data_IF_317675892823
#
_entry.id   IF_317675892823
#
_cell.length_a   1.000
_cell.length_b   1.000
_cell.length_c   1.000
_cell.angle_alpha   90.00
_cell.angle_beta   90.00
_cell.angle_gamma   90.00
#
_symmetry.space_group_name_H-M   'P 1'
#
loop_
_entity.id
_entity.type
_entity.pdbx_description
1 polymer ?
#
# COMPACT_ATOMS: atom_id res chain seq x y z
N UNK A 1 -0.77 11.74 -16.41
CA UNK A 1 -0.09 10.49 -16.24
C UNK A 1 -0.18 10.00 -15.12
N UNK A 2 -0.86 10.71 -14.27
CA UNK A 2 -1.60 10.44 -12.40
C UNK A 2 -2.39 8.91 -12.58
N UNK A 3 -3.38 8.98 -13.88
CA UNK A 3 -4.67 7.53 -13.84
C UNK A 3 -3.89 6.60 -13.81
N UNK A 4 -3.36 6.24 -15.02
CA UNK A 4 -2.75 5.34 -15.27
C UNK A 4 -1.22 4.51 -14.07
N UNK A 5 -0.54 5.17 -13.35
CA UNK A 5 0.17 5.17 -11.90
C UNK A 5 -0.94 4.55 -11.12
N UNK A 6 -1.92 5.15 -10.90
CA UNK A 6 -3.02 4.64 -9.95
C UNK A 6 -3.40 3.12 -9.76
N UNK A 7 -4.06 3.18 -11.74
CA UNK A 7 -4.90 1.58 -11.55
C UNK A 7 -3.63 0.79 -11.36
N UNK A 8 -2.25 0.90 -11.81
CA UNK A 8 -1.47 -0.20 -11.97
C UNK A 8 -0.90 -0.36 -10.05
N UNK A 9 -0.95 0.70 -9.54
CA UNK A 9 -0.72 0.72 -7.78
C UNK A 9 -1.72 -0.18 -7.32
N UNK A 10 -3.01 0.36 -7.68
CA UNK A 10 -4.13 -0.76 -6.86
C UNK A 10 -3.89 -2.28 -7.21
N UNK A 11 -3.72 -2.74 -8.25
CA UNK A 11 -3.06 -4.17 -9.00
C UNK A 11 -2.20 -4.85 -7.93
N UNK A 12 -1.21 -3.80 -7.59
CA UNK A 12 0.04 -4.60 -7.12
C UNK A 12 -0.34 -4.64 -5.38
N UNK A 13 -1.04 -4.49 -4.68
CA UNK A 13 -1.71 -4.68 -3.11
C UNK A 13 -0.92 -6.00 -3.20
N UNK A 14 -1.78 -7.00 -3.95
CA UNK A 14 -1.39 -8.39 -4.30
C UNK A 14 0.00 -8.45 -3.34
N UNK A 15 1.11 -7.92 -3.91
CA UNK A 15 2.42 -8.07 -3.57
C UNK A 15 2.90 -7.59 -2.43
N UNK A 16 2.27 -7.29 -1.77
CA UNK A 16 2.07 -6.49 -0.46
C UNK A 16 2.32 -8.07 0.65
N UNK A 17 3.62 -8.11 1.50
CA UNK A 17 3.29 -9.15 2.56
C UNK A 17 1.97 -8.93 3.74
N UNK A 18 1.84 -9.81 4.43
CA UNK A 18 1.27 -9.59 5.81
C UNK A 18 1.35 -7.95 6.33
N UNK A 19 2.66 -8.02 7.19
CA UNK A 19 3.11 -7.07 7.71
C UNK A 19 3.53 -5.61 7.08
N UNK A 20 3.16 -5.78 5.81
CA UNK A 20 3.25 -4.25 4.76
C UNK A 20 1.97 -4.14 4.86
N UNK A 21 0.76 -5.32 4.73
CA UNK A 21 -0.61 -4.68 4.67
C UNK A 21 -0.83 -3.75 5.97
N UNK A 22 -0.27 -4.34 6.88
CA UNK A 22 -0.87 -4.53 7.81
C UNK A 22 -0.33 -2.40 8.60
N UNK A 23 0.95 -2.48 7.79
CA UNK A 23 1.66 -0.73 8.12
C UNK A 23 0.86 0.35 7.49
N UNK A 24 0.38 -0.76 6.20
CA UNK A 24 -0.03 0.03 4.95
C UNK A 24 -1.81 0.52 5.19
N UNK A 25 -2.45 -0.37 6.10
CA UNK A 25 -3.54 0.09 6.85
C UNK A 25 -3.31 1.06 7.89
N UNK A 26 -2.41 0.76 8.43
CA UNK A 26 -2.38 2.06 9.95
C UNK A 26 -1.98 3.32 8.91
N UNK A 27 -1.09 3.53 8.29
CA UNK A 27 -0.82 4.53 6.90
C UNK A 27 -1.93 5.18 6.72
N UNK A 28 -2.81 4.67 6.01
CA UNK A 28 -4.53 4.84 5.45
C UNK A 28 -5.61 5.40 6.64
N UNK A 29 -4.70 4.71 8.02
CA UNK A 29 -5.64 5.32 9.30
C UNK A 29 -4.89 7.19 9.41
N UNK A 30 -4.03 7.32 9.22
CA UNK A 30 -3.11 8.97 9.01
C UNK A 30 -2.23 8.47 10.65
N UNK A 31 -2.04 6.92 10.75
CA UNK A 31 -0.79 7.31 11.79
C UNK A 31 0.63 7.72 11.10
N UNK A 32 1.00 7.98 12.00
CA UNK A 32 2.63 8.25 11.71
C UNK A 32 3.68 7.19 11.85
N UNK A 33 5.17 7.12 11.03
CA UNK A 33 5.64 5.97 11.57
C UNK A 33 6.10 5.86 13.07
N UNK A 34 6.14 6.49 14.27
CA UNK A 34 6.34 6.32 15.55
C UNK A 34 5.19 5.80 15.77
N UNK A 35 3.99 5.92 15.83
CA UNK A 35 2.99 5.59 16.00
C UNK A 35 2.25 4.21 15.03
N UNK A 36 2.78 3.99 14.58
CA UNK A 36 2.71 2.50 13.72
C UNK A 36 3.92 1.82 14.33
N UNK A 37 5.08 2.28 14.64
CA UNK A 37 5.86 1.17 15.33
C UNK A 37 5.83 0.68 16.97
N UNK A 38 5.37 1.90 17.24
CA UNK A 38 4.55 1.32 18.85
C UNK A 38 3.05 0.29 18.90
N UNK A 39 2.67 0.79 17.84
CA UNK A 39 1.48 -0.45 17.83
C UNK A 39 1.88 -2.03 17.36
N UNK A 40 3.14 -1.89 16.37
CA UNK A 40 3.42 -3.32 16.04
C UNK A 40 4.89 -4.04 16.21
N UNK A 41 5.16 -3.04 17.27
CA UNK A 41 6.37 -3.52 18.37
C UNK A 41 7.66 -3.06 17.68
N UNK A 42 7.72 -2.34 15.94
CA UNK A 42 8.54 -2.12 15.69
C UNK A 42 9.35 -0.64 15.80
N UNK A 43 10.65 -0.42 15.77
CA UNK A 43 11.46 0.00 16.01
C UNK A 43 10.69 1.53 14.75
N UNK A 44 11.07 2.98 15.05
CA UNK A 44 10.72 3.71 14.30
C UNK A 44 11.15 3.84 12.77
N UNK A 45 12.74 3.17 13.08
CA UNK A 45 13.57 3.18 11.53
C UNK A 45 13.29 2.11 10.97
N UNK A 46 12.58 1.42 11.55
CA UNK A 46 12.00 -0.41 11.07
C UNK A 46 10.56 0.04 10.49
N UNK A 47 9.87 1.04 10.57
CA UNK A 47 8.78 1.15 10.30
C UNK A 47 8.85 2.59 9.12
N UNK A 48 10.02 3.58 9.23
CA UNK A 48 9.86 4.07 7.70
C UNK A 48 10.60 3.15 6.64
N UNK A 49 11.65 2.52 6.73
CA UNK A 49 11.97 1.10 6.02
C UNK A 49 11.35 0.23 5.39
N UNK A 50 9.62 0.12 6.02
CA UNK A 50 8.94 -0.82 5.89
C UNK A 50 7.93 0.36 4.99
N UNK A 51 7.53 1.27 5.19
CA UNK A 51 6.80 2.31 4.30
C UNK A 51 7.47 2.42 2.95
N UNK A 52 8.82 2.74 3.39
CA UNK A 52 9.26 2.51 2.13
C UNK A 52 9.34 1.83 1.01
N UNK A 53 9.76 0.46 1.16
CA UNK A 53 9.40 -0.53 0.87
C UNK A 53 7.94 -0.57 0.34
N UNK A 54 6.91 -0.46 0.46
CA UNK A 54 5.24 -0.64 0.27
C UNK A 54 5.62 0.38 -0.91
N UNK A 55 5.93 1.11 -1.29
CA UNK A 55 5.51 2.46 -1.94
C UNK A 55 6.28 1.78 -2.88
N UNK A 56 7.66 1.11 -3.16
CA UNK A 56 8.55 0.93 -3.85
C UNK A 56 7.43 -0.15 -4.63
N UNK A 57 7.11 -0.95 -3.57
CA UNK A 57 6.41 -2.36 -4.71
C UNK A 57 5.23 -1.99 -5.23
N UNK A 58 4.36 -0.97 -4.55
CA UNK A 58 3.24 -0.61 -4.95
C UNK A 58 3.41 0.48 -6.58
N UNK A 59 5.43 0.70 -6.79
CA UNK A 59 5.71 1.93 -8.12
C UNK A 59 4.89 3.06 -7.92
N UNK A 60 5.31 3.43 -6.57
CA UNK A 60 5.20 5.14 -6.00
C UNK A 60 6.09 5.40 -6.36
N UNK A 61 6.63 5.82 -7.41
CA UNK A 61 8.19 7.28 -7.33
C UNK A 61 8.21 8.02 -6.77
N UNK A 62 9.32 8.40 -6.05
CA UNK A 62 9.90 9.67 -5.89
C UNK A 62 9.34 11.02 -6.56
N UNK A 63 8.54 11.61 -5.64
CA UNK A 63 7.92 12.91 -6.50
C UNK A 63 8.39 14.23 -5.76
N UNK A 64 8.92 15.43 -6.16
CA UNK A 64 8.56 16.69 -5.27
C UNK A 64 7.65 17.41 -4.95
N UNK A 65 6.53 16.89 -5.86
CA UNK A 65 5.05 17.91 -5.77
C UNK A 65 4.07 16.67 -4.79
N UNK A 66 4.49 15.76 -5.14
CA UNK A 66 3.12 14.71 -4.27
C UNK A 66 4.25 13.55 -3.75
N UNK A 67 2.97 13.30 -2.46
CA UNK A 67 3.35 12.71 -0.91
C UNK A 67 2.97 11.16 -1.57
N UNK A 68 4.17 10.49 -1.52
CA UNK A 68 4.13 9.01 -1.84
C UNK A 68 3.24 8.24 -0.78
N UNK A 69 3.32 8.57 0.65
CA UNK A 69 1.97 8.24 1.39
C UNK A 69 0.37 9.03 1.14
N UNK A 70 0.52 9.96 0.86
CA UNK A 70 -0.88 10.08 0.20
C UNK A 70 -1.20 9.21 -0.92
N UNK A 71 -0.70 9.17 -1.78
CA UNK A 71 -0.71 7.81 -3.21
C UNK A 71 -0.93 6.75 -2.71
N UNK A 72 -0.31 6.38 -1.66
CA UNK A 72 -0.45 4.71 -1.38
C UNK A 72 -2.01 4.35 -0.34
N UNK A 73 -2.06 5.74 0.25
CA UNK A 73 -3.73 5.35 1.43
C UNK A 73 -4.54 6.00 -0.09
N UNK A 74 -4.51 6.37 -0.92
CA UNK A 74 -5.39 6.51 -2.20
C UNK A 74 -5.52 5.32 -2.83
N UNK A 75 -4.40 4.57 -3.11
CA UNK A 75 -4.13 3.18 -3.77
C UNK A 75 -5.22 2.22 -3.19
N UNK A 76 -4.76 2.18 -1.65
CA UNK A 76 -5.53 1.43 -1.31
C UNK A 76 -7.25 1.79 -0.77
N UNK A 77 -7.69 2.45 -1.21
CA UNK A 77 -9.29 3.44 -1.08
C UNK A 77 -9.51 2.76 -2.29
N UNK A 78 -9.17 3.09 -3.07
CA UNK A 78 -9.86 2.81 -5.14
C UNK A 78 -9.78 1.03 -4.93
N UNK A 79 -8.89 0.60 -3.81
CA UNK A 79 -8.80 -0.17 -4.23
C UNK A 79 -10.40 -1.69 -4.53
N UNK A 80 -10.51 -1.94 -5.44
CA UNK A 80 -12.29 -2.88 -5.52
C UNK A 80 -12.37 -3.71 -3.96
N UNK A 81 -13.04 -3.18 -3.57
CA UNK A 81 -13.75 -4.01 -2.07
C UNK A 81 -13.63 -4.97 -2.17
N UNK A 82 -13.53 -6.25 -3.63
CA UNK A 82 -14.05 -7.86 -3.99
C UNK A 82 -12.62 -8.11 -4.51
N UNK A 83 -11.42 -8.01 -4.54
CA UNK A 83 -11.01 -8.89 -5.47
C UNK A 83 -10.75 -10.39 -4.64
N UNK A 84 -11.34 -10.40 -3.63
CA UNK A 84 -11.02 -11.83 -2.76
C UNK A 84 -11.26 -13.40 -3.94
N UNK A 85 -12.79 -12.79 -4.34
CA UNK A 85 -13.28 -13.68 -5.45
C UNK A 85 -13.15 -14.20 -6.76
N UNK A 86 -12.62 -13.13 -7.53
CA UNK A 86 -12.53 -13.25 -8.66
C UNK A 86 -11.52 -14.14 -9.52
N UNK A 87 -10.72 -14.65 -9.13
CA UNK A 87 -10.10 -15.68 -9.81
C UNK A 87 -10.19 -16.93 -9.93
N UNK A 88 -11.46 -17.36 -9.23
CA UNK A 88 -11.94 -18.98 -9.25
C UNK A 88 -12.52 -19.34 -10.33
N UNK A 89 -12.91 -18.13 -11.39
CA UNK A 89 -14.11 -18.74 -12.56
C UNK A 89 -13.34 -18.65 -14.00
N UNK A 90 -12.16 -18.52 -14.24
CA UNK A 90 -11.17 -18.61 -15.55
C UNK A 90 -10.88 -20.36 -15.81
N UNK A 91 -11.36 -21.42 -14.66
CA UNK A 91 -11.04 -22.34 -14.97
C UNK A 91 -12.28 -23.35 -15.62
N UNK A 92 -12.79 -23.07 -16.10
CA UNK A 92 -13.98 -23.70 -16.62
C UNK A 92 -14.20 -23.13 -18.11
N UNK A 93 -13.34 -23.14 -19.09
CA UNK A 93 -14.03 -23.23 -20.25
C UNK A 93 -13.28 -24.29 -21.30
#
# INVERSE_FOLDING_TARGET
>A
MLELTYVAATSRLDRLGIQERQVLQLIAHGQSDAAIGRQLGLSPLATEEISTRIFDKLGLEPSPYLSRRVLAVLTLRQAPAGATGARSRDAAH
#
